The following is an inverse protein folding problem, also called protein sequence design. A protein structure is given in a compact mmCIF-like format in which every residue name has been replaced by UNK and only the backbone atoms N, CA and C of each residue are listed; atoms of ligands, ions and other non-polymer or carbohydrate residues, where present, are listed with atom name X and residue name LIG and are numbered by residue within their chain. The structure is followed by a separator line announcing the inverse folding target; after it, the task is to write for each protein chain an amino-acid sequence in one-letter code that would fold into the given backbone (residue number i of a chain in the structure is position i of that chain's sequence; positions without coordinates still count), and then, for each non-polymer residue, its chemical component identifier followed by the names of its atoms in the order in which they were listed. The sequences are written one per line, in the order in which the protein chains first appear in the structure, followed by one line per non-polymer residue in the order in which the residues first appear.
data_IF_699671014783
#
_entry.id   IF_699671014783
#
_cell.length_a   1.000
_cell.length_b   1.000
_cell.length_c   1.000
_cell.angle_alpha   90.00
_cell.angle_beta   90.00
_cell.angle_gamma   90.00
#
_symmetry.space_group_name_H-M   'P 1'
#
loop_
_entity.id
_entity.type
_entity.pdbx_description
1 polymer ?
#
# COMPACT_ATOMS: atom_id res chain seq x y z
N UNK A 1 -1.15 40.36 -21.74
CA UNK A 1 0.26 39.90 -20.39
C UNK A 1 -1.19 39.61 -18.98
N UNK A 2 -0.65 37.87 -19.24
CA UNK A 2 -0.28 37.80 -18.00
C UNK A 2 -0.34 38.06 -16.21
N UNK A 3 -1.28 37.16 -15.78
CA UNK A 3 -0.59 36.43 -14.95
C UNK A 3 -1.30 34.81 -14.96
N UNK A 4 -0.76 33.58 -14.74
CA UNK A 4 -1.26 32.79 -14.42
C UNK A 4 -0.30 31.73 -13.51
N UNK A 5 -1.12 31.74 -12.37
CA UNK A 5 -1.35 31.11 -10.57
C UNK A 5 0.01 30.55 -10.27
N UNK A 6 0.77 31.34 -9.18
CA UNK A 6 1.74 31.12 -8.40
C UNK A 6 1.30 30.54 -7.04
N UNK A 7 0.14 28.77 -7.31
CA UNK A 7 -0.61 28.98 -5.95
C UNK A 7 1.02 27.48 -5.44
N UNK A 8 2.06 27.95 -5.06
CA UNK A 8 3.16 27.40 -4.66
C UNK A 8 2.98 26.93 -3.19
N UNK A 9 2.23 25.96 -3.10
CA UNK A 9 1.72 25.37 -1.59
C UNK A 9 2.43 24.43 -1.95
N UNK A 10 3.96 24.36 -0.96
CA UNK A 10 4.45 23.50 -0.80
C UNK A 10 3.92 22.59 -0.40
N UNK A 11 3.45 21.30 -1.05
CA UNK A 11 3.13 20.32 -0.02
C UNK A 11 4.64 19.88 0.83
N UNK A 12 4.05 19.19 2.11
CA UNK A 12 5.09 18.65 2.89
C UNK A 12 5.47 17.75 2.42
N UNK A 13 4.86 16.71 1.53
CA UNK A 13 5.36 15.91 0.54
C UNK A 13 5.34 16.06 -0.79
N UNK A 14 6.35 15.66 -1.82
CA UNK A 14 6.32 15.37 -2.92
C UNK A 14 4.73 14.01 -3.38
N UNK A 15 4.58 14.51 -4.57
CA UNK A 15 3.46 13.55 -5.27
C UNK A 15 3.28 12.16 -4.92
N UNK A 16 4.99 12.01 -5.57
CA UNK A 16 5.73 10.29 -5.85
C UNK A 16 5.25 9.43 -3.90
N UNK A 17 5.90 10.46 -2.95
CA UNK A 17 5.97 10.02 -1.64
C UNK A 17 4.31 9.99 -1.20
N UNK A 18 4.04 10.59 -1.64
CA UNK A 18 2.36 10.48 -1.10
C UNK A 18 2.04 9.13 -1.44
N UNK A 19 2.18 8.78 -3.05
CA UNK A 19 1.63 7.61 -3.21
C UNK A 19 2.13 6.20 -2.90
N UNK A 20 3.50 6.11 -2.88
CA UNK A 20 4.30 5.67 -1.83
C UNK A 20 3.06 5.00 -0.76
N UNK A 21 3.36 6.30 0.05
CA UNK A 21 2.86 6.10 1.60
C UNK A 21 1.23 5.62 1.62
N UNK A 22 0.44 5.87 0.75
CA UNK A 22 -0.74 5.52 0.03
C UNK A 22 -1.08 4.21 0.30
N UNK A 23 -0.22 3.97 -1.05
CA UNK A 23 0.06 2.38 -1.58
C UNK A 23 0.23 1.75 -0.19
N UNK A 24 1.35 1.66 0.69
CA UNK A 24 1.82 1.22 1.84
C UNK A 24 0.59 0.95 2.59
N UNK A 25 0.22 2.31 2.78
CA UNK A 25 -0.88 1.94 4.12
C UNK A 25 -2.32 1.53 3.50
N UNK A 26 -2.77 1.27 2.43
CA UNK A 26 -3.43 0.19 1.92
C UNK A 26 -3.14 -0.97 2.10
N UNK A 27 -1.93 -1.45 1.98
CA UNK A 27 -1.93 -2.70 1.52
C UNK A 27 -1.46 -3.16 3.41
N UNK A 28 -1.40 -2.46 4.02
CA UNK A 28 -0.67 -3.28 5.05
C UNK A 28 -2.62 -3.11 6.32
N UNK A 29 -3.88 -2.61 5.53
CA UNK A 29 -4.58 -2.53 6.12
C UNK A 29 -5.44 -3.68 5.96
N UNK A 30 -4.99 -3.91 3.91
CA UNK A 30 -5.70 -5.33 3.73
C UNK A 30 -5.31 -6.66 4.70
N UNK A 31 -3.62 -6.82 4.24
CA UNK A 31 -3.21 -7.61 5.40
C UNK A 31 -3.44 -7.80 6.71
N UNK A 32 -4.33 -7.19 7.57
CA UNK A 32 -4.76 -7.13 9.25
C UNK A 32 -6.42 -7.76 8.26
N UNK A 33 -6.77 -6.84 7.62
CA UNK A 33 -8.06 -7.44 7.05
C UNK A 33 -8.60 -8.95 7.45
N UNK A 34 -7.78 -9.80 6.31
CA UNK A 34 -7.83 -10.86 5.79
C UNK A 34 -7.63 -11.80 7.45
N UNK A 35 -6.91 -11.40 8.54
CA UNK A 35 -7.24 -11.98 9.50
C UNK A 35 -9.09 -12.42 10.13
N UNK A 36 -10.04 -11.40 9.60
CA UNK A 36 -10.96 -11.31 10.06
C UNK A 36 -11.52 -12.02 9.16
N UNK A 37 -11.59 -12.01 7.73
CA UNK A 37 -11.89 -12.69 6.35
C UNK A 37 -11.28 -14.19 6.40
N UNK A 38 -10.06 -14.72 6.89
CA UNK A 38 -10.06 -15.87 7.30
C UNK A 38 -10.72 -16.30 8.19
N UNK A 39 -10.93 -16.02 9.02
CA UNK A 39 -12.16 -16.49 10.51
C UNK A 39 -13.28 -16.53 9.85
N UNK A 40 -14.02 -15.44 9.25
CA UNK A 40 -15.15 -15.94 8.84
C UNK A 40 -15.57 -16.71 7.88
N UNK A 41 -14.32 -16.84 7.08
CA UNK A 41 -14.18 -18.28 5.85
C UNK A 41 -14.37 -19.69 6.29
N UNK A 42 -13.71 -19.90 7.70
CA UNK A 42 -13.54 -20.50 8.22
C UNK A 42 -14.40 -21.05 9.60
N UNK A 43 -15.31 -19.82 9.41
CA UNK A 43 -16.65 -20.01 10.35
C UNK A 43 -17.97 -20.49 9.44
N UNK A 44 -17.89 -20.07 8.02
CA UNK A 44 -18.69 -20.34 6.66
C UNK A 44 -18.48 -21.87 6.62
N UNK A 45 -17.25 -22.53 6.74
CA UNK A 45 -16.75 -23.81 6.52
C UNK A 45 -15.94 -24.05 4.93
N UNK A 46 -15.88 -22.68 4.58
CA UNK A 46 -15.42 -22.31 3.33
C UNK A 46 -13.91 -22.86 3.00
N UNK A 47 -13.53 -24.31 3.09
CA UNK A 47 -12.03 -24.13 2.88
C UNK A 47 -11.84 -23.53 1.40
N UNK A 48 -11.95 -23.45 0.32
CA UNK A 48 -11.62 -22.52 -0.89
C UNK A 48 -11.44 -21.32 -0.52
N UNK A 49 -11.98 -20.71 -0.09
CA UNK A 49 -12.06 -19.03 0.88
C UNK A 49 -11.15 -18.88 1.63
N UNK A 50 -10.41 -19.92 2.34
CA UNK A 50 -10.16 -19.89 3.72
C UNK A 50 -8.87 -19.56 2.70
N UNK A 51 -8.07 -20.38 1.75
CA UNK A 51 -6.89 -20.82 1.22
C UNK A 51 -6.98 -19.77 0.28
N UNK A 52 -7.96 -18.98 -0.34
CA UNK A 52 -7.56 -17.52 -1.19
C UNK A 52 -7.08 -16.61 -0.48
N UNK A 53 -7.86 -16.21 1.03
CA UNK A 53 -7.50 -15.23 1.84
C UNK A 53 -6.10 -15.10 2.62
N UNK A 54 -5.60 -16.75 2.66
CA UNK A 54 -4.03 -16.68 3.09
C UNK A 54 -3.43 -16.62 1.69
N UNK A 55 -3.91 -16.75 0.34
CA UNK A 55 -2.99 -16.62 -0.74
C UNK A 55 -2.55 -15.25 -0.88
N UNK A 56 -3.74 -14.15 -0.69
CA UNK A 56 -4.32 -13.03 -1.25
C UNK A 56 -3.38 -12.10 -0.21
N UNK A 57 -3.06 -12.61 1.28
CA UNK A 57 -2.78 -12.09 2.47
C UNK A 57 -1.01 -12.41 1.90
N UNK A 58 -0.74 -13.16 1.96
CA UNK A 58 1.22 -14.07 1.37
C UNK A 58 1.43 -12.82 0.64
N UNK A 59 0.39 -12.48 -0.62
CA UNK A 59 1.03 -11.67 -1.93
C UNK A 59 0.93 -10.09 -1.41
N UNK A 60 -0.01 -9.69 -0.24
CA UNK A 60 0.42 -8.07 -0.03
C UNK A 60 1.46 -8.50 0.85
N UNK A 61 1.75 -9.40 2.03
CA UNK A 61 2.88 -9.32 2.79
C UNK A 61 4.22 -8.71 2.05
N UNK A 62 4.36 -9.84 0.67
CA UNK A 62 5.52 -9.66 -0.48
C UNK A 62 5.75 -8.54 -1.06
N UNK A 63 4.64 -7.68 -1.56
CA UNK A 63 4.43 -6.61 -1.73
C UNK A 63 4.71 -5.92 -1.31
N UNK A 64 4.17 -5.36 -0.39
CA UNK A 64 4.94 -4.20 1.27
C UNK A 64 6.49 -4.06 1.19
N UNK A 65 7.20 -5.70 1.19
CA UNK A 65 8.51 -5.63 1.23
C UNK A 65 9.32 -5.42 0.36
N UNK A 66 8.37 -5.63 -1.56
CA UNK A 66 8.69 -4.99 -2.60
C UNK A 66 8.92 -3.36 -2.76
N UNK A 67 7.56 -2.71 -1.88
CA UNK A 67 7.50 -1.30 -2.51
C UNK A 67 8.60 -0.40 -1.21
N UNK A 68 8.42 -0.93 0.26
CA UNK A 68 9.43 -0.69 1.09
C UNK A 68 11.04 -1.07 0.34
N UNK A 69 11.19 -1.52 0.10
CA UNK A 69 12.68 -1.88 -0.46
C UNK A 69 12.99 -0.84 -1.55
N UNK A 70 11.92 -0.73 -2.49
CA UNK A 70 12.21 0.47 -3.60
C UNK A 70 12.09 1.90 -3.43
N UNK A 71 11.51 1.93 -2.19
CA UNK A 71 10.94 3.50 -1.71
C UNK A 71 11.99 3.73 -0.43
N UNK A 72 12.98 3.26 0.06
CA UNK A 72 14.37 3.44 0.40
C UNK A 72 15.61 3.69 -0.83
N UNK A 73 15.55 2.89 -1.52
CA UNK A 73 16.24 3.34 -3.08
C UNK A 73 16.05 4.51 -3.50
N UNK A 74 14.31 4.93 -3.55
CA UNK A 74 14.13 6.50 -4.34
C UNK A 74 14.72 7.41 -3.18
N UNK A 75 14.49 7.41 -2.03
CA UNK A 75 14.59 7.91 -1.19
C UNK A 75 16.35 8.53 -0.94
N UNK A 76 16.89 7.32 -0.87
CA UNK A 76 18.63 7.20 -0.85
C UNK A 76 19.22 7.77 -2.46
N UNK A 77 18.65 7.63 -3.36
CA UNK A 77 19.05 8.14 -4.77
C UNK A 77 18.68 9.58 -4.79
N UNK A 78 17.99 10.14 -4.45
CA UNK A 78 17.83 12.09 -4.38
C UNK A 78 16.88 11.94 -5.51
N UNK A 79 16.19 10.54 -6.45
CA UNK A 79 15.37 10.81 -7.11
C UNK A 79 13.49 11.32 -6.73
N UNK A 80 13.66 12.07 -5.77
CA UNK A 80 12.30 12.29 -5.12
C UNK A 80 12.04 13.88 -5.50
#
# INVERSE_FOLDING_TARGET
MTQATNGNQTRPLNDLEYDFITVLQNKAEAVKAYETYIQDAQQANSQPCVELFQKLRQADIEQVQEIRHHLQQVMQSGKM
#
